data_IF_048957718930
#
_entry.id   IF_048957718930
#
_cell.length_a   1.000
_cell.length_b   1.000
_cell.length_c   1.000
_cell.angle_alpha   90.00
_cell.angle_beta   90.00
_cell.angle_gamma   90.00
#
_symmetry.space_group_name_H-M   'P 1'
#
loop_
_entity.id
_entity.type
_entity.pdbx_description
1 polymer ?
#
# COMPACT_ATOMS: atom_id res chain seq x y z
N UNK A 1 42.59 -13.36 -12.16
CA UNK A 1 41.16 -13.55 -11.60
C UNK A 1 41.30 -12.98 -9.79
N UNK A 2 42.18 -13.41 -9.28
CA UNK A 2 41.70 -12.96 -7.28
C UNK A 2 42.21 -11.81 -7.29
N UNK A 3 42.94 -11.02 -8.06
CA UNK A 3 42.55 -9.36 -7.65
C UNK A 3 42.04 -8.48 -8.60
N UNK A 4 41.34 -8.92 -9.01
CA UNK A 4 40.08 -8.66 -10.41
C UNK A 4 38.82 -8.91 -9.56
N UNK A 5 38.84 -9.87 -8.71
CA UNK A 5 37.56 -10.44 -7.89
C UNK A 5 37.79 -9.24 -6.34
N UNK A 6 38.84 -8.90 -6.29
CA UNK A 6 39.14 -8.11 -4.83
C UNK A 6 38.75 -6.49 -5.35
N UNK A 7 39.18 -6.18 -6.66
CA UNK A 7 39.00 -4.67 -7.05
C UNK A 7 37.53 -4.49 -7.03
N UNK A 8 37.10 -5.76 -8.27
CA UNK A 8 35.53 -5.41 -8.19
C UNK A 8 34.48 -5.16 -6.80
N UNK A 9 34.80 -6.42 -5.64
CA UNK A 9 34.54 -6.17 -4.14
C UNK A 9 34.75 -4.72 -3.41
N UNK A 10 36.16 -4.53 -4.25
CA UNK A 10 36.07 -3.17 -3.15
C UNK A 10 35.41 -2.04 -4.15
N UNK A 11 35.29 -1.97 -5.36
CA UNK A 11 34.74 -0.64 -5.96
C UNK A 11 32.99 -1.04 -5.59
N UNK A 12 32.76 -2.08 -5.06
CA UNK A 12 31.21 -2.43 -5.22
C UNK A 12 31.04 -2.11 -3.94
N UNK A 13 32.06 -2.40 -2.33
CA UNK A 13 31.71 -1.92 -1.17
C UNK A 13 32.02 -0.71 -0.93
N UNK A 14 32.29 0.57 -2.10
CA UNK A 14 32.93 1.75 -1.66
C UNK A 14 31.82 2.73 -2.53
N UNK A 15 30.86 1.73 -3.32
CA UNK A 15 30.06 2.53 -4.10
C UNK A 15 28.86 2.58 -3.03
N UNK A 16 28.66 1.12 -2.66
CA UNK A 16 27.63 1.00 -1.54
C UNK A 16 27.99 1.92 -0.46
N UNK A 17 28.46 2.13 0.21
CA UNK A 17 29.06 2.86 1.09
C UNK A 17 28.68 3.95 0.81
N UNK A 18 29.28 4.61 -0.29
CA UNK A 18 28.92 6.08 -0.77
C UNK A 18 27.60 6.41 -0.99
N UNK A 19 26.44 5.62 -1.28
CA UNK A 19 25.46 5.31 -1.74
C UNK A 19 24.86 5.37 -0.28
N UNK A 20 24.77 5.08 0.67
CA UNK A 20 24.09 4.33 1.83
C UNK A 20 24.50 5.39 2.98
N UNK A 21 25.76 6.26 2.65
CA UNK A 21 26.33 7.34 3.43
C UNK A 21 25.54 8.85 2.58
N UNK A 22 24.71 8.60 2.09
CA UNK A 22 24.44 10.47 0.86
C UNK A 22 23.46 10.91 2.18
N UNK A 23 22.64 10.87 2.88
CA UNK A 23 22.40 11.70 3.76
C UNK A 23 22.98 12.03 4.65
N UNK A 24 23.55 11.92 5.31
CA UNK A 24 24.98 12.08 6.14
C UNK A 24 25.78 13.21 5.30
N UNK A 25 26.57 13.11 4.44
CA UNK A 25 27.04 14.15 3.52
C UNK A 25 26.18 15.26 3.11
N UNK A 26 24.91 15.08 2.71
CA UNK A 26 24.11 16.18 2.61
C UNK A 26 23.78 16.70 4.18
N UNK A 27 24.19 16.68 5.29
CA UNK A 27 23.95 17.29 6.43
C UNK A 27 22.46 16.91 7.03
N UNK A 28 21.92 15.50 6.84
CA UNK A 28 20.57 15.14 7.49
C UNK A 28 20.58 14.33 8.50
N UNK A 29 20.35 14.31 9.56
CA UNK A 29 19.97 12.67 10.52
C UNK A 29 19.90 11.71 9.55
N UNK A 30 20.07 10.53 9.85
CA UNK A 30 19.98 9.40 9.09
C UNK A 30 19.93 8.92 10.08
N UNK A 31 18.54 7.37 9.99
CA UNK A 31 18.78 6.21 10.26
C UNK A 31 20.23 5.58 9.85
N UNK A 32 20.63 4.67 10.69
CA UNK A 32 22.06 3.81 10.58
C UNK A 32 21.56 2.77 9.52
N UNK A 33 21.66 2.90 8.19
CA UNK A 33 21.40 2.23 7.06
C UNK A 33 22.60 0.93 7.17
N UNK A 34 21.50 -0.14 7.24
CA UNK A 34 22.19 -1.70 7.17
C UNK A 34 22.37 -2.09 5.48
N UNK A 35 23.83 -2.25 4.92
CA UNK A 35 23.65 -2.36 3.77
C UNK A 35 23.58 -3.59 3.40
N UNK A 36 23.05 -4.40 2.59
CA UNK A 36 22.26 -3.92 1.20
C UNK A 36 20.76 -3.22 1.75
N UNK A 37 20.12 -3.49 2.64
CA UNK A 37 18.83 -3.16 2.66
C UNK A 37 18.21 -1.91 3.46
N UNK A 38 19.11 -0.79 3.92
CA UNK A 38 19.04 0.11 3.85
C UNK A 38 17.97 0.42 5.53
N UNK A 39 17.38 1.09 5.99
CA UNK A 39 16.69 0.78 6.74
C UNK A 39 15.34 -0.21 6.90
N UNK A 40 15.56 -0.77 5.68
CA UNK A 40 14.40 -2.29 5.63
C UNK A 40 14.65 -3.19 6.06
N UNK A 41 15.76 -3.69 6.51
CA UNK A 41 16.40 -4.95 7.14
C UNK A 41 15.08 -5.51 8.35
N UNK A 42 14.73 -5.09 8.95
CA UNK A 42 13.62 -5.89 10.14
C UNK A 42 12.42 -5.96 9.15
N UNK A 43 11.98 -5.27 7.85
CA UNK A 43 11.31 -5.91 7.35
C UNK A 43 11.06 -6.77 6.12
N UNK A 44 12.26 -6.90 5.42
CA UNK A 44 12.94 -7.92 4.79
C UNK A 44 12.98 -9.41 5.78
N UNK A 45 13.61 -9.28 6.71
CA UNK A 45 13.60 -10.52 7.82
C UNK A 45 12.09 -10.88 7.98
N UNK A 46 11.30 -10.39 7.88
CA UNK A 46 9.56 -10.47 8.59
C UNK A 46 9.48 -10.15 10.15
N UNK A 47 10.74 -9.48 10.18
CA UNK A 47 10.59 -9.14 11.93
C UNK A 47 9.92 -8.35 12.40
N UNK A 48 9.04 -7.12 11.64
CA UNK A 48 8.32 -5.85 12.03
C UNK A 48 8.00 -5.66 10.37
N UNK A 49 6.32 -5.21 10.39
CA UNK A 49 6.24 -4.58 9.16
C UNK A 49 6.37 -3.33 9.26
N UNK A 50 6.68 -3.27 7.85
CA UNK A 50 7.32 -1.92 7.10
C UNK A 50 6.65 -0.21 8.00
N UNK A 51 5.18 -0.18 7.79
CA UNK A 51 4.59 0.89 8.65
C UNK A 51 5.49 1.49 10.72
N UNK A 52 5.68 -0.08 10.97
CA UNK A 52 6.37 0.08 11.85
C UNK A 52 7.85 0.46 12.16
N UNK A 53 8.15 0.08 11.37
CA UNK A 53 9.46 0.40 10.93
C UNK A 53 9.86 1.91 10.87
N UNK A 54 8.92 2.74 10.30
CA UNK A 54 9.04 4.13 10.04
C UNK A 54 8.97 4.54 11.15
N UNK A 55 8.08 4.05 12.04
CA UNK A 55 7.35 4.80 13.24
C UNK A 55 8.45 4.37 13.98
N UNK A 56 9.02 3.43 14.07
CA UNK A 56 10.39 3.50 15.11
C UNK A 56 11.24 4.27 14.69
N UNK A 57 11.46 4.75 13.44
CA UNK A 57 12.72 5.70 13.47
C UNK A 57 12.19 6.98 13.86
N UNK A 58 10.93 7.62 12.86
CA UNK A 58 10.48 8.56 13.38
C UNK A 58 10.40 8.69 14.97
N UNK A 59 10.34 8.19 15.99
CA UNK A 59 10.55 8.20 16.98
C UNK A 59 11.70 8.43 17.64
N UNK A 60 12.68 7.60 17.00
CA UNK A 60 13.98 7.57 17.56
C UNK A 60 15.19 8.68 17.12
N UNK A 61 14.39 9.21 15.91
CA UNK A 61 15.43 11.11 15.75
C UNK A 61 14.31 11.90 16.05
N UNK A 62 15.39 12.93 16.12
CA UNK A 62 14.68 14.26 16.29
C UNK A 62 14.31 15.77 15.57
N UNK A 63 15.41 15.39 14.62
CA UNK A 63 15.44 16.37 13.16
C UNK A 63 13.71 16.10 12.96
N UNK A 64 13.27 17.38 12.08
CA UNK A 64 12.28 17.84 11.22
C UNK A 64 11.98 16.41 9.96
N UNK A 65 12.82 16.38 9.18
CA UNK A 65 13.37 15.68 8.19
C UNK A 65 14.81 14.53 8.19
N UNK A 66 14.39 13.25 8.35
CA UNK A 66 15.34 12.33 8.48
C UNK A 66 15.72 11.43 7.61
N UNK A 67 16.97 11.34 6.89
CA UNK A 67 17.08 10.73 5.72
C UNK A 67 16.95 8.62 5.92
N UNK A 68 16.23 8.12 5.18
CA UNK A 68 16.00 6.63 5.18
C UNK A 68 16.22 6.17 4.09
N UNK A 69 16.56 4.96 3.78
CA UNK A 69 16.74 3.88 2.63
C UNK A 69 15.89 3.20 2.87
N UNK A 70 14.95 3.02 1.70
CA UNK A 70 13.98 2.44 1.08
C UNK A 70 14.50 0.99 0.44
N UNK A 71 15.09 0.18 1.19
CA UNK A 71 16.82 -0.98 0.36
C UNK A 71 17.11 0.44 -0.45
N UNK A 72 17.34 -0.04 -1.88
CA UNK A 72 18.66 0.90 -2.38
C UNK A 72 17.75 2.37 -2.71
N UNK A 73 16.69 2.68 -2.67
CA UNK A 73 16.01 4.34 -2.75
C UNK A 73 16.02 4.74 -1.90
N UNK A 74 17.28 6.20 -1.82
CA UNK A 74 17.12 7.27 -0.89
C UNK A 74 15.52 7.62 -0.38
N UNK A 75 15.11 8.18 0.54
CA UNK A 75 14.44 8.63 0.43
C UNK A 75 14.04 9.50 2.21
N UNK A 76 13.20 10.63 2.21
CA UNK A 76 13.37 11.43 3.71
C UNK A 76 12.03 11.14 4.16
N UNK A 77 11.77 10.88 5.60
CA UNK A 77 10.82 10.64 6.22
C UNK A 77 10.84 12.06 6.93
N UNK A 78 9.79 12.76 6.19
CA UNK A 78 8.82 14.37 7.28
C UNK A 78 8.26 14.34 8.42
N UNK A 79 8.53 14.16 9.67
CA UNK A 79 8.51 14.50 10.88
C UNK A 79 7.62 15.83 11.34
N UNK A 80 7.99 16.87 10.80
CA UNK A 80 7.59 18.35 10.98
C UNK A 80 5.69 18.20 10.44
N UNK A 81 4.95 18.42 11.32
CA UNK A 81 3.74 18.63 10.40
C UNK A 81 3.33 19.91 9.26
N UNK A 82 3.73 21.15 9.65
CA UNK A 82 3.89 22.04 8.64
C UNK A 82 4.65 21.65 7.35
N UNK A 83 6.21 21.40 7.15
CA UNK A 83 6.23 20.88 5.86
C UNK A 83 5.84 19.41 5.57
N UNK A 84 5.45 18.59 6.05
CA UNK A 84 4.24 17.77 5.77
C UNK A 84 3.15 18.38 4.68
N UNK A 85 2.47 19.29 5.37
CA UNK A 85 1.11 19.91 5.04
C UNK A 85 1.71 20.78 3.83
N UNK A 86 2.65 21.09 3.98
CA UNK A 86 3.41 22.47 2.53
C UNK A 86 3.63 21.43 1.65
N UNK A 87 4.38 20.20 1.85
CA UNK A 87 4.28 18.91 0.70
C UNK A 87 2.83 18.52 0.00
N UNK A 88 1.88 18.03 1.25
CA UNK A 88 0.88 17.58 0.59
C UNK A 88 -0.35 18.72 0.43
N UNK A 89 -0.53 19.89 0.12
CA UNK A 89 -0.95 20.99 -0.18
C UNK A 89 -0.26 22.07 -1.31
N UNK A 90 0.56 23.04 -0.29
CA UNK A 90 1.20 23.87 -1.19
C UNK A 90 1.60 23.66 -2.57
N UNK A 91 2.68 22.62 -2.36
CA UNK A 91 3.65 22.20 -3.43
C UNK A 91 3.36 21.24 -4.12
N UNK A 92 2.16 20.46 -3.64
CA UNK A 92 1.50 19.31 -4.29
C UNK A 92 1.37 19.02 -5.81
N UNK A 93 1.79 20.18 -6.69
CA UNK A 93 1.86 20.17 -7.92
C UNK A 93 3.50 19.62 -8.77
N UNK A 94 4.29 19.57 -7.36
CA UNK A 94 5.84 19.17 -7.33
C UNK A 94 5.89 17.52 -6.98
N UNK A 95 4.58 17.51 -5.78
CA UNK A 95 4.75 16.23 -5.49
C UNK A 95 3.70 14.95 -5.26
N UNK A 96 3.34 15.27 -6.45
CA UNK A 96 1.80 14.21 -6.94
C UNK A 96 2.38 12.79 -7.10
N UNK A 97 3.32 12.71 -7.54
CA UNK A 97 4.10 11.17 -7.55
C UNK A 97 4.37 10.27 -6.36
N UNK A 98 4.04 9.07 -6.38
CA UNK A 98 3.69 8.09 -5.28
C UNK A 98 5.40 7.12 -5.35
N UNK A 99 5.91 6.93 -6.89
CA UNK A 99 7.18 6.85 -6.78
C UNK A 99 7.00 5.26 -7.27
N UNK A 100 6.04 5.00 -7.16
CA UNK A 100 5.69 3.05 -7.24
C UNK A 100 5.72 2.96 -8.77
N UNK A 101 6.43 2.13 -9.11
CA UNK A 101 6.50 1.20 -10.80
C UNK A 101 5.22 1.01 -11.19
N UNK A 102 4.48 1.39 -12.46
CA UNK A 102 3.58 1.96 -13.37
C UNK A 102 3.92 0.47 -14.61
N UNK A 103 3.69 -0.61 -15.23
CA UNK A 103 3.88 -1.40 -16.74
C UNK A 103 2.25 -1.38 -17.03
N UNK A 104 1.48 -0.32 -18.12
CA UNK A 104 0.52 -0.60 -18.23
C UNK A 104 0.78 -1.09 -19.38
N UNK A 105 1.75 -1.70 -20.10
CA UNK A 105 1.23 -2.72 -21.02
C UNK A 105 1.04 -4.18 -20.83
N UNK A 106 2.34 -4.84 -19.95
CA UNK A 106 1.70 -6.19 -19.72
C UNK A 106 1.61 -6.07 -17.86
N UNK A 107 1.24 -5.29 -17.39
CA UNK A 107 0.65 -5.59 -16.45
C UNK A 107 -0.81 -4.43 -16.28
N UNK A 108 -1.74 -4.12 -17.34
CA UNK A 108 -2.89 -3.20 -16.65
C UNK A 108 -3.22 -2.71 -15.13
N UNK A 109 -3.24 -3.89 -14.32
CA UNK A 109 -4.00 -3.78 -13.61
C UNK A 109 -3.12 -2.43 -12.02
N UNK A 110 -1.41 -2.73 -12.54
CA UNK A 110 -0.56 -1.38 -11.70
C UNK A 110 -1.00 -0.04 -12.10
N UNK A 111 -1.40 -0.29 -13.51
CA UNK A 111 -1.97 1.32 -13.97
C UNK A 111 -3.35 2.09 -12.82
N UNK A 112 -3.42 2.37 -11.47
CA UNK A 112 -4.82 2.71 -10.92
C UNK A 112 -4.50 3.69 -10.07
N UNK A 113 -5.25 4.09 -9.95
CA UNK A 113 -5.35 5.86 -9.34
C UNK A 113 -4.18 6.12 -8.40
N UNK A 114 -3.83 4.90 -7.40
CA UNK A 114 -2.92 4.81 -6.09
C UNK A 114 -1.94 5.20 -7.07
N UNK A 115 -1.83 4.56 -8.05
CA UNK A 115 0.02 4.80 -8.90
C UNK A 115 0.34 4.81 -9.97
N UNK A 116 -0.51 5.39 -10.67
CA UNK A 116 -0.40 6.56 -11.53
C UNK A 116 0.35 7.41 -11.04
N UNK A 117 1.14 8.15 -12.42
CA UNK A 117 1.86 9.57 -12.10
C UNK A 117 1.50 10.63 -12.73
N UNK A 118 1.99 11.54 -12.77
CA UNK A 118 1.96 12.87 -14.11
C UNK A 118 0.28 13.35 -14.26
N UNK A 119 -0.04 12.92 -15.71
CA UNK A 119 -0.68 13.74 -16.30
C UNK A 119 -2.12 12.68 -16.52
N UNK A 120 -1.63 11.42 -16.58
CA UNK A 120 -2.34 10.18 -16.58
C UNK A 120 -3.62 10.43 -15.48
N UNK A 121 -2.70 10.28 -14.15
CA UNK A 121 -3.36 10.08 -12.63
C UNK A 121 -3.98 11.76 -12.47
N UNK A 122 -3.82 12.95 -12.88
CA UNK A 122 -4.16 13.80 -13.29
C UNK A 122 -5.73 13.68 -13.61
N UNK A 123 -6.12 13.17 -15.31
CA UNK A 123 -7.54 13.16 -15.86
C UNK A 123 -8.19 12.20 -15.40
N UNK A 124 -7.08 10.95 -14.66
CA UNK A 124 -8.49 9.99 -14.13
C UNK A 124 -8.67 10.41 -12.85
N UNK A 125 -8.21 11.23 -11.96
CA UNK A 125 -8.80 12.15 -10.69
C UNK A 125 -10.03 12.87 -11.07
N UNK A 126 -9.71 13.74 -11.94
CA UNK A 126 -10.66 14.45 -12.58
C UNK A 126 -12.11 13.97 -12.89
N UNK A 127 -11.77 12.67 -13.58
CA UNK A 127 -13.07 11.77 -13.39
C UNK A 127 -13.41 11.15 -12.98
N UNK A 128 -12.90 11.28 -11.96
CA UNK A 128 -13.90 10.01 -10.63
C UNK A 128 -13.79 10.53 -9.78
N UNK A 129 -13.70 11.98 -9.56
CA UNK A 129 -13.65 12.33 -8.18
C UNK A 129 -15.18 12.57 -8.14
N UNK A 130 -16.10 13.16 -9.25
CA UNK A 130 -17.35 13.69 -9.20
C UNK A 130 -18.30 12.70 -8.43
N UNK A 131 -17.90 11.39 -9.00
CA UNK A 131 -18.53 10.10 -7.74
C UNK A 131 -18.89 10.10 -6.63
N UNK A 132 -17.81 10.74 -5.74
CA UNK A 132 -17.54 10.36 -4.61
C UNK A 132 -18.35 12.25 -3.70
N UNK A 133 -18.85 13.10 -4.54
CA UNK A 133 -19.19 14.36 -3.97
C UNK A 133 -20.17 14.20 -2.67
N UNK A 134 -21.06 14.78 -2.37
CA UNK A 134 -21.52 14.87 -0.89
C UNK A 134 -23.17 13.95 -1.30
N UNK A 135 -23.30 14.93 -2.27
CA UNK A 135 -24.69 14.12 -2.94
C UNK A 135 -24.95 13.05 -3.44
N UNK A 136 -23.59 12.54 -4.28
CA UNK A 136 -23.55 11.36 -4.56
C UNK A 136 -23.28 9.88 -3.37
N UNK A 137 -22.62 10.55 -2.51
CA UNK A 137 -22.34 9.89 -1.39
C UNK A 137 -24.31 9.75 -0.50
N UNK A 138 -24.41 10.68 -0.02
CA UNK A 138 -25.65 10.19 0.11
C UNK A 138 -26.96 9.59 -0.82
N UNK A 139 -26.86 9.42 -1.99
CA UNK A 139 -27.63 8.87 -2.70
C UNK A 139 -27.63 7.51 -2.50
N UNK A 140 -26.08 7.45 -2.03
CA UNK A 140 -25.58 5.52 -1.74
C UNK A 140 -25.90 5.09 -0.75
N UNK A 141 -26.45 5.84 0.46
CA UNK A 141 -26.79 5.75 1.95
C UNK A 141 -27.59 4.36 1.64
N UNK A 142 -29.03 4.37 1.66
CA UNK A 142 -29.81 3.31 1.42
C UNK A 142 -29.54 1.97 0.69
N UNK A 143 -28.62 2.16 -0.36
CA UNK A 143 -27.95 0.54 -0.39
C UNK A 143 -26.70 0.70 0.73
N UNK A 144 -25.74 1.15 0.84
CA UNK A 144 -25.18 0.72 2.11
C UNK A 144 -26.34 0.32 3.09
N UNK A 145 -27.46 0.79 3.86
CA UNK A 145 -27.86 0.50 4.69
C UNK A 145 -28.88 -1.24 4.64
N UNK A 146 -29.49 -1.50 3.42
CA UNK A 146 -30.01 -2.46 2.80
C UNK A 146 -28.82 -3.50 2.95
N UNK A 147 -27.26 -3.55 2.73
CA UNK A 147 -26.35 -4.33 3.08
C UNK A 147 -26.19 -4.45 4.38
N UNK A 148 -26.60 -3.79 4.97
CA UNK A 148 -26.05 -3.63 6.59
C UNK A 148 -27.08 -4.32 7.50
N UNK A 149 -28.53 -3.94 6.90
CA UNK A 149 -29.38 -4.88 7.07
C UNK A 149 -29.29 -6.37 6.56
N UNK A 150 -28.76 -6.65 5.60
CA UNK A 150 -28.33 -8.35 5.07
C UNK A 150 -27.13 -8.78 6.33
N UNK A 151 -26.34 -8.21 6.83
CA UNK A 151 -25.10 -8.41 7.87
C UNK A 151 -25.91 -9.20 8.93
N UNK A 152 -27.02 -7.84 9.42
CA UNK A 152 -27.08 -8.29 10.86
C UNK A 152 -28.32 -9.26 10.88
N UNK A 153 -28.99 -9.62 9.63
CA UNK A 153 -29.52 -10.70 9.78
C UNK A 153 -28.95 -11.82 9.88
N UNK A 154 -28.28 -12.42 8.94
CA UNK A 154 -27.09 -13.21 9.13
C UNK A 154 -26.83 -13.61 10.23
N UNK A 155 -26.11 -12.63 11.39
CA UNK A 155 -25.98 -12.74 12.47
C UNK A 155 -26.91 -12.92 13.36
N UNK A 156 -27.96 -12.27 13.44
CA UNK A 156 -29.11 -12.72 13.98
C UNK A 156 -29.28 -14.41 14.09
N UNK A 157 -29.59 -14.37 12.84
CA UNK A 157 -30.00 -16.27 12.69
C UNK A 157 -28.59 -17.30 13.18
N UNK A 158 -27.22 -16.81 13.06
CA UNK A 158 -25.79 -17.49 13.26
C UNK A 158 -25.94 -17.21 15.26
N UNK A 159 -26.70 -16.17 15.99
CA UNK A 159 -26.73 -16.44 16.86
C UNK A 159 -28.36 -16.46 17.72
N UNK A 160 -28.79 -16.90 17.13
CA UNK A 160 -30.54 -17.70 17.47
C UNK A 160 -30.50 -18.26 18.38
N UNK A 161 -29.36 -19.58 18.60
CA UNK A 161 -29.58 -20.40 19.90
C UNK A 161 -29.12 -20.14 21.05
N UNK A 162 -28.74 -18.73 21.11
CA UNK A 162 -28.45 -17.95 22.50
C UNK A 162 -26.72 -18.73 23.31
N UNK A 163 -26.19 -19.20 22.21
CA UNK A 163 -24.87 -19.58 22.98
C UNK A 163 -23.96 -18.52 22.52
N UNK A 164 -22.66 -19.06 22.96
CA UNK A 164 -21.30 -18.27 22.80
C UNK A 164 -20.91 -18.73 21.54
N UNK A 165 -20.71 -17.78 20.12
CA UNK A 165 -20.18 -18.24 19.02
C UNK A 165 -18.82 -17.10 18.79
N UNK A 166 -18.09 -18.17 18.14
CA UNK A 166 -16.83 -17.46 17.97
C UNK A 166 -16.99 -17.21 16.39
N UNK A 167 -16.89 -15.69 16.02
CA UNK A 167 -16.87 -14.69 15.11
C UNK A 167 -15.48 -14.57 14.36
N UNK A 168 -15.37 -14.89 12.75
CA UNK A 168 -14.55 -14.31 11.87
C UNK A 168 -14.59 -12.78 11.63
N UNK A 169 -14.54 -11.86 12.26
CA UNK A 169 -14.57 -10.36 12.20
C UNK A 169 -14.32 -10.08 10.81
N UNK A 170 -12.89 -9.88 10.42
CA UNK A 170 -12.34 -9.89 9.27
C UNK A 170 -13.32 -10.50 8.14
N UNK A 171 -13.63 -11.58 8.17
CA UNK A 171 -14.25 -12.50 7.25
C UNK A 171 -15.91 -11.79 6.85
N UNK A 172 -16.36 -11.35 8.00
CA UNK A 172 -17.54 -10.65 7.93
C UNK A 172 -17.72 -8.83 7.27
N UNK A 173 -16.83 -8.48 7.86
CA UNK A 173 -16.78 -6.81 7.37
C UNK A 173 -16.08 -6.96 5.74
N UNK A 174 -15.19 -7.81 5.59
CA UNK A 174 -14.95 -7.75 4.18
C UNK A 174 -16.25 -8.49 3.05
N UNK A 175 -16.92 -8.97 3.76
CA UNK A 175 -17.96 -9.78 2.94
C UNK A 175 -19.24 -8.52 2.62
N UNK A 176 -19.24 -7.33 4.41
CA UNK A 176 -19.88 -6.20 4.05
C UNK A 176 -19.61 -5.34 3.02
N UNK A 177 -18.36 -5.39 3.23
CA UNK A 177 -17.72 -4.36 2.16
C UNK A 177 -17.55 -4.46 0.82
N UNK A 178 -17.22 -5.82 -0.05
CA UNK A 178 -17.53 -6.29 -1.14
C UNK A 178 -18.78 -5.92 -1.22
N UNK A 179 -20.03 -6.65 -0.84
CA UNK A 179 -21.63 -6.15 -1.15
C UNK A 179 -21.80 -4.86 -1.38
N UNK A 180 -21.11 -3.77 -0.16
CA UNK A 180 -21.54 -2.34 -0.96
C UNK A 180 -20.53 -1.97 -1.90
N UNK A 181 -19.91 -2.37 -2.06
CA UNK A 181 -18.53 -2.16 -3.31
C UNK A 181 -19.22 -2.61 -4.93
N UNK A 182 -20.24 -4.26 -4.66
CA UNK A 182 -20.99 -4.32 -5.90
C UNK A 182 -21.96 -4.05 -5.79
N UNK A 183 -22.96 -3.95 -4.73
CA UNK A 183 -24.10 -3.17 -4.98
C UNK A 183 -24.41 -1.26 -5.37
N UNK A 184 -23.66 -0.55 -4.98
CA UNK A 184 -23.17 1.25 -4.95
C UNK A 184 -22.00 0.72 -6.42
N UNK A 185 -20.86 0.63 -6.24
CA UNK A 185 -20.74 0.68 -7.65
C UNK A 185 -20.85 0.22 -9.09
N UNK A 186 -21.28 -1.29 -8.51
CA UNK A 186 -21.41 -1.82 -9.88
C UNK A 186 -23.09 -2.41 -10.21
N UNK A 187 -23.91 -1.61 -9.30
CA UNK A 187 -25.61 -1.80 -9.30
C UNK A 187 -26.11 -3.19 -9.37
N UNK A 188 -25.26 -4.18 -8.73
CA UNK A 188 -26.11 -5.29 -8.48
C UNK A 188 -26.75 -5.91 -7.12
N UNK A 189 -27.11 -6.55 -7.30
CA UNK A 189 -27.91 -6.55 -6.29
C UNK A 189 -27.91 -8.38 -5.83
N UNK A 190 -26.73 -7.77 -4.62
CA UNK A 190 -25.69 -9.00 -4.25
C UNK A 190 -26.03 -9.45 -2.70
N UNK A 191 -26.10 -10.79 -2.24
CA UNK A 191 -25.89 -11.21 -1.02
C UNK A 191 -24.82 -12.37 -0.68
N UNK A 192 -23.59 -11.79 -0.30
CA UNK A 192 -22.49 -12.57 0.05
C UNK A 192 -23.19 -13.76 1.53
N UNK A 193 -23.27 -13.11 1.95
CA UNK A 193 -23.95 -13.51 3.56
C UNK A 193 -25.29 -15.11 3.39
N UNK A 194 -25.88 -14.90 2.08
CA UNK A 194 -26.81 -15.67 2.46
C UNK A 194 -25.89 -16.80 1.22
N UNK A 195 -25.28 -16.44 0.08
CA UNK A 195 -24.88 -16.96 -0.91
C UNK A 195 -23.33 -16.43 -0.81
N UNK A 196 -22.55 -17.24 -0.28
CA UNK A 196 -20.87 -16.99 -0.25
C UNK A 196 -20.62 -17.55 -1.64
N UNK A 197 -20.77 -18.39 -2.36
CA UNK A 197 -19.95 -18.99 -3.63
C UNK A 197 -20.82 -18.03 -4.87
N UNK A 198 -21.08 -16.75 -4.40
CA UNK A 198 -21.38 -15.75 -5.31
C UNK A 198 -20.45 -15.67 -6.25
N UNK A 199 -20.51 -15.20 -7.56
CA UNK A 199 -19.28 -14.57 -8.41
C UNK A 199 -18.40 -13.72 -7.97
N UNK A 200 -19.42 -12.62 -7.54
CA UNK A 200 -18.40 -11.57 -6.90
C UNK A 200 -17.35 -11.76 -5.86
N UNK A 201 -18.21 -12.33 -4.95
CA UNK A 201 -17.18 -12.69 -4.07
C UNK A 201 -16.34 -13.63 -3.92
N UNK A 202 -16.58 -14.48 -5.30
CA UNK A 202 -15.23 -15.42 -5.35
C UNK A 202 -14.43 -14.81 -6.03
N UNK A 203 -14.62 -13.78 -7.02
CA UNK A 203 -13.96 -12.66 -7.70
C UNK A 203 -12.81 -11.81 -6.38
N UNK A 204 -13.42 -11.17 -5.98
CA UNK A 204 -13.14 -10.44 -4.34
C UNK A 204 -11.92 -11.54 -3.75
N UNK A 205 -12.36 -12.11 -3.61
CA UNK A 205 -11.26 -13.44 -2.76
C UNK A 205 -10.08 -13.66 -3.87
N UNK A 206 -10.23 -14.19 -4.63
CA UNK A 206 -9.07 -13.99 -5.55
C UNK A 206 -8.43 -12.92 -5.56
N UNK A 207 -8.37 -11.53 -5.40
CA UNK A 207 -7.96 -10.08 -5.88
C UNK A 207 -7.36 -10.04 -4.37
N UNK A 208 -8.17 -10.22 -3.21
CA UNK A 208 -7.03 -10.33 -1.96
C UNK A 208 -6.20 -11.33 -1.22
N UNK A 209 -7.11 -12.44 -1.82
CA UNK A 209 -6.19 -13.47 -1.14
C UNK A 209 -5.71 -14.46 -2.77
N UNK A 210 -4.52 -13.64 -3.46
CA UNK A 210 -3.78 -14.48 -4.28
C UNK A 210 -2.96 -15.29 -3.99
N UNK A 211 -3.65 -16.75 -4.50
CA UNK A 211 -3.37 -17.88 -3.78
C UNK A 211 -1.81 -18.28 -4.62
N UNK A 212 -1.06 -18.10 -4.19
CA UNK A 212 0.74 -18.70 -4.38
C UNK A 212 1.11 -17.16 -5.71
N UNK A 213 1.64 -16.40 -5.08
CA UNK A 213 2.67 -15.72 -6.12
C UNK A 213 3.40 -16.44 -5.91
N UNK A 214 3.91 -16.80 -7.13
CA UNK A 214 4.95 -17.91 -6.94
C UNK A 214 6.81 -17.23 -6.43
N UNK A 215 7.70 -18.11 -5.76
CA UNK A 215 8.65 -16.76 -5.51
C UNK A 215 9.33 -15.58 -6.54
N UNK A 216 9.01 -16.39 -7.45
CA UNK A 216 9.86 -15.47 -8.77
C UNK A 216 8.61 -14.29 -8.88
N UNK A 217 7.48 -14.29 -8.98
CA UNK A 217 6.80 -12.85 -8.78
C UNK A 217 6.95 -12.23 -7.52
N UNK A 218 7.23 -12.75 -6.46
CA UNK A 218 7.33 -11.94 -5.56
C UNK A 218 8.67 -10.88 -5.20
N UNK A 219 9.73 -11.55 -5.98
CA UNK A 219 11.36 -11.16 -6.52
C UNK A 219 10.95 -10.02 -7.53
N UNK A 220 10.33 -10.36 -8.12
CA UNK A 220 9.51 -9.81 -9.40
C UNK A 220 9.18 -8.39 -8.66
N UNK A 221 7.89 -8.43 -7.91
CA UNK A 221 7.35 -7.52 -7.40
C UNK A 221 8.75 -6.76 -6.42
N UNK A 222 9.33 -7.52 -5.94
CA UNK A 222 10.15 -6.51 -5.17
C UNK A 222 11.21 -5.91 -5.80
N UNK A 223 11.96 -6.52 -7.00
CA UNK A 223 12.61 -5.87 -7.58
C UNK A 223 12.07 -4.57 -8.52
N UNK A 224 10.97 -4.71 -8.76
CA UNK A 224 10.36 -3.54 -9.44
C UNK A 224 9.95 -2.20 -8.03
N UNK A 225 10.52 -2.30 -7.14
CA UNK A 225 10.01 -1.55 -5.79
C UNK A 225 11.60 -1.14 -5.62
N UNK A 226 12.37 -1.75 -5.62
CA UNK A 226 13.39 -2.00 -5.28
C UNK A 226 14.21 -1.06 -6.11
N UNK A 227 14.38 -1.80 -7.62
CA UNK A 227 14.95 -1.05 -8.97
C UNK A 227 13.74 -1.45 -10.18
N UNK A 228 13.03 -0.38 -10.23
CA UNK A 228 12.09 -0.17 -11.49
C UNK A 228 12.86 -0.28 -12.77
N UNK A 229 12.58 -0.96 -13.64
CA UNK A 229 13.37 -1.16 -15.42
C UNK A 229 12.78 0.83 -15.86
#
# INVERSE_FOLDING_TARGET
MLLLLLIVVTTLYIFAKLHYTKWERLGFESDKATIPLGSMAKVFHKERPFGLVLSDIYDKCHEKVVGIYLFFKPALLVRDAELARQILTTDFNSFHDRGLYVDEKNDPMSANLFVMEGQSWRTLRMKLAPSFSSGKLKGMFETVDDVAAKLLNHLNERLKDGQSHVLEIKSILTTYAVDIIGSVIFGLEIDSFTHPDNEFRVLSDRLFNPKKSTMLQRFRNLSNFICPP
#
